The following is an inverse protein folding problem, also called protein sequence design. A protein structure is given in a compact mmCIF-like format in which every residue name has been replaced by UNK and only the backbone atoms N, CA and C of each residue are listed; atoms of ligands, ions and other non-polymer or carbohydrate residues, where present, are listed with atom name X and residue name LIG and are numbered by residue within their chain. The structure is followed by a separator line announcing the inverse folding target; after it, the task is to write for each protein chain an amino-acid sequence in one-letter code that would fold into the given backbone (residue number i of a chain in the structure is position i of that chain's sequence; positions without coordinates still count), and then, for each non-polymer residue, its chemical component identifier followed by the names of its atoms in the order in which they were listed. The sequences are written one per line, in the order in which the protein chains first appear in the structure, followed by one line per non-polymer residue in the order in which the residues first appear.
data_IF_749895314365
#
_entry.id   IF_749895314365
#
_cell.length_a   1.000
_cell.length_b   1.000
_cell.length_c   1.000
_cell.angle_alpha   90.00
_cell.angle_beta   90.00
_cell.angle_gamma   90.00
#
_symmetry.space_group_name_H-M   'P 1'
#
loop_
_entity.id
_entity.type
_entity.pdbx_description
1 polymer ?
#
# COMPACT_ATOMS: atom_id res chain seq x y z
N UNK A 1 -35.89 19.98 29.19
CA UNK A 1 -35.90 20.36 27.98
C UNK A 1 -34.66 20.64 27.45
N UNK A 2 -33.94 21.50 27.86
CA UNK A 2 -32.21 21.32 27.16
C UNK A 2 -31.32 19.94 27.32
N UNK A 3 -31.55 19.18 28.09
CA UNK A 3 -31.11 18.06 28.57
C UNK A 3 -31.49 16.96 27.95
N UNK A 4 -32.83 17.15 27.29
CA UNK A 4 -33.33 15.98 26.37
C UNK A 4 -33.33 16.17 25.20
N UNK A 5 -33.34 17.79 24.61
CA UNK A 5 -32.85 18.36 23.36
C UNK A 5 -31.98 17.41 22.88
N UNK A 6 -30.54 18.06 23.53
CA UNK A 6 -28.83 17.75 23.52
C UNK A 6 -28.99 16.10 23.28
N UNK A 7 -29.57 15.12 24.19
CA UNK A 7 -29.38 13.58 24.02
C UNK A 7 -30.52 13.70 22.44
N UNK A 8 -31.23 14.09 22.46
CA UNK A 8 -32.17 13.72 20.81
C UNK A 8 -31.06 14.29 19.75
N UNK A 9 -30.61 15.28 19.96
CA UNK A 9 -29.69 15.73 18.82
C UNK A 9 -27.61 14.99 18.43
N UNK A 10 -27.78 14.30 19.53
CA UNK A 10 -26.88 13.23 19.82
C UNK A 10 -27.41 11.70 19.77
N UNK A 11 -28.11 11.48 19.40
CA UNK A 11 -29.29 9.82 18.71
C UNK A 11 -28.59 10.55 17.98
N UNK A 12 -29.78 11.09 17.06
CA UNK A 12 -29.74 11.61 15.56
C UNK A 12 -28.57 11.63 14.90
N UNK A 13 -27.39 12.35 15.20
CA UNK A 13 -26.42 12.46 15.07
C UNK A 13 -25.17 11.20 14.57
N UNK A 14 -25.81 10.21 15.46
CA UNK A 14 -25.13 9.04 15.56
C UNK A 14 -25.80 8.03 14.57
N UNK A 15 -26.97 7.83 14.75
CA UNK A 15 -27.93 7.46 13.45
C UNK A 15 -27.88 8.07 12.14
N UNK A 16 -27.46 8.84 11.96
CA UNK A 16 -26.31 9.51 10.36
C UNK A 16 -25.07 8.90 10.18
N UNK A 17 -24.49 8.21 11.22
CA UNK A 17 -23.77 7.32 10.84
C UNK A 17 -23.27 5.82 10.04
N UNK A 18 -23.00 6.34 8.35
CA UNK A 18 -22.98 4.99 7.65
C UNK A 18 -22.12 4.10 7.89
N UNK A 19 -21.90 2.78 8.04
CA UNK A 19 -20.74 2.30 7.42
C UNK A 19 -20.16 2.79 6.82
N UNK A 20 -18.70 3.17 6.65
CA UNK A 20 -17.76 3.55 5.73
C UNK A 20 -17.47 2.36 4.85
N UNK A 21 -17.98 2.26 3.87
CA UNK A 21 -17.20 1.22 2.74
C UNK A 21 -15.77 1.54 1.96
N UNK A 22 -14.91 1.82 2.84
CA UNK A 22 -13.92 2.43 2.40
C UNK A 22 -12.95 1.57 2.12
N UNK A 23 -13.06 0.22 1.79
CA UNK A 23 -12.12 -0.92 1.97
C UNK A 23 -12.22 -1.07 0.12
N UNK A 24 -11.58 -0.42 -1.32
CA UNK A 24 -11.57 -1.15 -2.10
C UNK A 24 -10.06 -2.25 -2.35
N UNK A 25 -10.16 -3.09 -3.03
CA UNK A 25 -11.80 -4.22 -3.21
C UNK A 25 -12.43 -4.45 -1.41
N UNK A 26 -13.72 -4.39 -1.37
CA UNK A 26 -14.69 -4.52 -0.24
C UNK A 26 -13.83 -6.34 0.30
N UNK A 27 -13.56 -6.33 1.24
CA UNK A 27 -13.60 -7.38 2.24
C UNK A 27 -12.13 -7.86 1.88
N UNK A 28 -10.94 -7.17 1.41
CA UNK A 28 -9.87 -6.94 1.01
C UNK A 28 -8.92 -6.99 2.61
N UNK A 29 -8.27 -7.74 2.25
CA UNK A 29 -7.29 -7.74 4.17
C UNK A 29 -5.73 -8.06 3.19
N UNK A 30 -4.87 -7.33 3.23
CA UNK A 30 -3.56 -7.66 3.15
C UNK A 30 -2.99 -7.82 4.76
N UNK A 31 -1.97 -8.76 4.45
CA UNK A 31 -0.87 -8.90 5.95
C UNK A 31 -0.23 -7.99 5.50
N UNK A 32 0.70 -7.65 6.91
CA UNK A 32 1.55 -6.86 6.86
C UNK A 32 2.38 -7.84 8.27
N UNK A 33 4.10 -7.31 8.06
CA UNK A 33 4.69 -7.94 9.05
C UNK A 33 4.77 -7.34 10.81
N UNK A 34 4.80 -8.03 11.51
CA UNK A 34 5.13 -6.93 13.02
C UNK A 34 6.67 -7.30 13.13
N UNK A 35 7.47 -6.23 13.06
CA UNK A 35 8.74 -6.09 13.27
C UNK A 35 8.73 -5.70 15.02
N UNK A 36 10.15 -6.37 15.85
CA UNK A 36 9.89 -6.05 16.86
C UNK A 36 10.76 -4.93 17.21
N UNK A 37 10.48 -4.15 17.71
CA UNK A 37 11.88 -2.80 18.07
C UNK A 37 12.90 -2.72 18.01
N UNK A 38 13.63 -3.84 18.70
CA UNK A 38 15.35 -4.18 18.82
C UNK A 38 15.40 -4.76 17.66
N UNK A 39 14.92 -5.39 16.37
CA UNK A 39 15.02 -5.31 14.68
C UNK A 39 14.42 -4.75 13.82
N UNK A 40 14.34 -3.47 14.34
CA UNK A 40 13.46 -2.23 12.78
C UNK A 40 14.70 -2.40 11.66
N UNK A 41 13.68 -2.65 10.75
CA UNK A 41 14.98 -2.26 9.33
C UNK A 41 14.91 -0.46 9.18
N UNK A 42 16.48 -0.58 9.03
CA UNK A 42 17.51 0.38 8.26
C UNK A 42 17.13 1.00 7.10
N UNK A 43 16.72 2.25 6.75
CA UNK A 43 16.40 2.96 5.69
C UNK A 43 17.76 3.49 4.81
N UNK A 44 18.27 2.57 5.00
CA UNK A 44 19.59 2.62 3.64
C UNK A 44 19.72 2.22 2.24
N UNK A 45 18.37 1.32 1.75
CA UNK A 45 18.13 0.78 0.45
C UNK A 45 18.58 -0.72 0.14
N UNK A 46 19.58 -1.53 1.59
CA UNK A 46 20.01 -2.47 1.80
C UNK A 46 18.71 -3.28 2.12
N UNK A 47 17.87 -4.46 1.85
CA UNK A 47 16.65 -4.86 1.95
C UNK A 47 17.26 -6.55 2.67
N UNK A 48 18.27 -6.28 3.18
CA UNK A 48 18.54 -7.66 3.60
C UNK A 48 17.72 -8.00 4.91
N UNK A 49 17.34 -7.35 6.19
CA UNK A 49 16.36 -7.21 7.15
C UNK A 49 14.80 -8.13 6.61
N UNK A 50 15.06 -7.55 5.41
CA UNK A 50 13.37 -8.14 4.73
C UNK A 50 13.03 -9.43 4.60
N UNK A 51 14.30 -10.64 4.38
CA UNK A 51 14.67 -11.92 4.39
C UNK A 51 14.09 -12.80 5.20
N UNK A 52 13.85 -12.20 6.34
CA UNK A 52 12.86 -12.62 7.65
C UNK A 52 11.14 -12.70 7.10
N UNK A 53 10.72 -11.74 6.43
CA UNK A 53 9.24 -11.93 5.89
C UNK A 53 9.05 -12.97 5.42
N UNK A 54 7.79 -13.77 5.99
CA UNK A 54 7.66 -15.00 4.93
C UNK A 54 6.75 -14.80 3.39
N UNK A 55 7.23 -15.55 2.50
CA UNK A 55 6.81 -15.27 1.09
C UNK A 55 5.48 -14.90 0.78
N UNK A 56 4.50 -15.00 1.31
CA UNK A 56 3.03 -14.78 1.14
C UNK A 56 2.29 -13.78 1.98
N UNK A 57 3.22 -12.72 2.10
CA UNK A 57 3.31 -11.55 2.76
C UNK A 57 4.08 -10.60 1.08
N UNK A 58 4.93 -10.91 0.55
CA UNK A 58 5.43 -10.53 -0.44
C UNK A 58 4.30 -10.04 -2.18
N UNK A 59 3.93 -9.00 -2.02
CA UNK A 59 2.97 -8.65 -3.29
C UNK A 59 3.78 -8.63 -4.42
N UNK A 60 2.98 -8.90 -5.50
CA UNK A 60 3.68 -8.73 -7.12
C UNK A 60 2.52 -7.80 -7.89
N UNK A 61 2.64 -7.71 -8.81
CA UNK A 61 1.90 -7.69 -9.73
C UNK A 61 0.91 -8.40 -9.97
N UNK A 62 0.99 -9.87 -9.99
CA UNK A 62 0.32 -10.70 -10.05
C UNK A 62 -0.31 -11.35 -9.10
N UNK A 63 -0.36 -10.35 -8.04
CA UNK A 63 -0.88 -11.18 -6.40
C UNK A 63 -2.55 -10.88 -7.23
N UNK A 64 -3.42 -12.34 -6.36
CA UNK A 64 -4.63 -12.13 -6.56
C UNK A 64 -4.71 -12.60 -5.17
N UNK A 65 -6.39 -11.57 -4.96
CA UNK A 65 -6.88 -11.59 -4.01
C UNK A 65 -8.41 -11.93 -4.21
N UNK A 66 -9.67 -12.51 -3.57
CA UNK A 66 -10.71 -13.62 -3.75
C UNK A 66 -10.66 -13.84 -5.57
N UNK A 67 -9.98 -13.89 -6.06
CA UNK A 67 -9.79 -14.52 -7.50
C UNK A 67 -9.66 -13.10 -8.37
N UNK A 68 -9.49 -12.07 -8.30
CA UNK A 68 -9.34 -10.86 -8.65
C UNK A 68 -7.67 -10.52 -8.41
N UNK A 69 -6.72 -9.88 -9.82
CA UNK A 69 -5.77 -9.61 -9.60
C UNK A 69 -5.69 -8.02 -8.61
N UNK A 70 -4.54 -8.20 -8.03
CA UNK A 70 -4.65 -6.84 -7.72
C UNK A 70 -4.11 -5.97 -8.41
N UNK A 71 -5.04 -4.90 -8.75
CA UNK A 71 -5.19 -4.31 -10.05
C UNK A 71 -4.01 -2.97 -10.41
N UNK A 72 -3.28 -3.86 -11.19
CA UNK A 72 -2.09 -3.13 -11.83
C UNK A 72 -2.25 -2.61 -12.96
N UNK A 73 -2.32 -0.66 -12.39
CA UNK A 73 -2.45 0.67 -13.60
C UNK A 73 -1.00 0.36 -13.91
N UNK A 74 -0.93 0.14 -15.38
CA UNK A 74 0.07 0.26 -16.45
C UNK A 74 0.36 1.64 -16.66
N UNK A 75 0.71 2.44 -17.07
CA UNK A 75 0.64 3.74 -17.52
C UNK A 75 -0.71 4.56 -17.69
N UNK A 76 -1.27 4.47 -16.73
CA UNK A 76 -2.53 4.96 -16.74
C UNK A 76 -4.11 3.75 -17.21
N UNK A 77 -3.37 2.10 -17.92
CA UNK A 77 -4.49 1.66 -18.20
C UNK A 77 -4.98 0.43 -17.63
N UNK A 78 -6.01 0.16 -17.08
CA UNK A 78 -6.35 -1.12 -16.26
C UNK A 78 -6.35 -2.23 -17.32
N UNK A 79 -5.50 -3.17 -16.62
CA UNK A 79 -5.51 -4.60 -17.03
C UNK A 79 -5.02 -4.14 -18.29
N UNK A 80 -4.03 -3.68 -18.62
CA UNK A 80 -2.79 -3.70 -19.58
C UNK A 80 -1.83 -4.87 -19.19
N UNK A 81 -1.64 -5.80 -20.44
CA UNK A 81 -0.93 -6.43 -20.17
C UNK A 81 1.53 -6.22 -19.63
N UNK A 82 1.30 -6.93 -18.37
CA UNK A 82 2.71 -6.10 -17.40
C UNK A 82 3.13 -7.21 -18.25
N UNK A 83 4.36 -6.23 -18.76
CA UNK A 83 5.98 -6.59 -19.07
C UNK A 83 7.09 -6.74 -18.43
N UNK A 84 6.96 -7.99 -17.80
CA UNK A 84 8.43 -7.88 -16.40
C UNK A 84 9.69 -7.45 -17.08
N UNK A 85 9.91 -7.20 -18.16
CA UNK A 85 11.04 -6.76 -19.15
C UNK A 85 11.27 -5.39 -18.94
N UNK A 86 9.72 -4.96 -18.93
CA UNK A 86 10.05 -3.49 -18.11
C UNK A 86 10.20 -3.10 -17.13
N UNK A 87 9.49 -2.79 -16.15
CA UNK A 87 8.93 -3.05 -14.87
C UNK A 87 8.57 -3.55 -14.44
N UNK A 88 8.96 -4.34 -13.14
CA UNK A 88 8.76 -5.39 -12.46
C UNK A 88 9.06 -5.30 -10.87
N UNK A 89 8.27 -5.96 -10.18
CA UNK A 89 8.98 -5.69 -8.81
C UNK A 89 7.70 -6.45 -7.96
N UNK A 90 8.03 -6.26 -6.59
CA UNK A 90 7.17 -6.72 -5.31
C UNK A 90 7.75 -6.07 -4.43
N UNK A 91 6.45 -6.15 -3.32
CA UNK A 91 6.69 -4.99 -2.13
C UNK A 91 6.12 -5.87 -0.96
N UNK A 92 6.48 -5.52 0.16
CA UNK A 92 5.69 -5.86 1.26
C UNK A 92 5.82 -4.61 2.46
N UNK A 93 5.04 -4.90 3.72
CA UNK A 93 4.90 -3.99 4.22
C UNK A 93 4.95 -3.85 5.89
N UNK A 94 5.78 -3.40 6.50
CA UNK A 94 5.70 -3.79 7.95
C UNK A 94 5.37 -2.50 8.75
N UNK A 95 4.97 -3.36 10.35
CA UNK A 95 4.29 -2.76 11.35
C UNK A 95 5.07 -2.65 12.50
N UNK A 96 5.43 -1.53 13.38
CA UNK A 96 5.72 -1.79 14.22
C UNK A 96 4.52 -0.95 15.40
N UNK A 97 4.14 -1.93 16.31
CA UNK A 97 2.97 -1.11 17.56
C UNK A 97 3.55 -0.09 18.50
N UNK A 98 4.97 -0.73 19.29
CA UNK A 98 5.44 0.62 19.96
C UNK A 98 6.11 2.04 19.33
N UNK A 99 6.11 1.93 18.26
CA UNK A 99 6.55 2.93 17.72
C UNK A 99 5.50 3.66 16.69
N UNK A 100 4.73 3.38 16.48
CA UNK A 100 3.05 4.00 15.60
C UNK A 100 3.77 4.17 13.88
N UNK A 101 4.53 2.84 13.70
CA UNK A 101 5.10 3.38 12.42
C UNK A 101 4.89 1.80 11.77
N UNK A 102 4.99 2.31 10.14
CA UNK A 102 4.28 1.59 8.84
C UNK A 102 6.02 1.82 7.88
N UNK A 103 6.21 0.52 7.49
CA UNK A 103 7.61 1.01 7.36
C UNK A 103 7.51 -0.07 5.42
N UNK A 104 7.63 0.52 4.26
CA UNK A 104 7.57 0.06 3.12
C UNK A 104 8.86 -0.44 2.77
N UNK A 105 8.64 -1.00 1.50
CA UNK A 105 9.65 -1.99 0.67
C UNK A 105 9.81 -2.55 -0.67
N UNK A 106 10.23 -1.74 -1.76
CA UNK A 106 9.69 -1.80 -2.86
C UNK A 106 11.48 -2.42 -3.37
N UNK A 107 11.31 -3.70 -3.88
CA UNK A 107 12.32 -4.65 -4.93
C UNK A 107 11.76 -4.91 -5.86
N UNK A 108 12.70 -4.04 -6.52
CA UNK A 108 12.04 -3.60 -8.55
C UNK A 108 13.22 -3.64 -9.59
N UNK A 109 13.07 -3.86 -10.21
CA UNK A 109 13.89 -4.06 -11.96
C UNK A 109 13.43 -2.64 -12.56
N UNK A 110 13.71 -1.88 -13.03
CA UNK A 110 13.42 -1.45 -13.90
C UNK A 110 14.14 -1.53 -15.42
N UNK A 111 14.17 -1.71 -16.58
CA UNK A 111 15.07 -1.54 -17.67
C UNK A 111 15.23 0.27 -18.30
N UNK A 112 14.47 0.81 -17.71
CA UNK A 112 14.49 2.49 -17.96
C UNK A 112 14.57 3.22 -16.61
N UNK A 113 15.83 3.94 -16.61
CA UNK A 113 16.42 4.37 -15.24
C UNK A 113 16.52 5.54 -15.78
N UNK A 114 15.54 6.53 -15.70
CA UNK A 114 15.10 8.16 -15.91
C UNK A 114 15.48 8.98 -14.71
N UNK A 115 17.06 9.08 -14.26
CA UNK A 115 16.92 10.43 -13.25
C UNK A 115 16.48 11.60 -13.63
N UNK A 116 16.88 11.99 -14.93
CA UNK A 116 16.97 13.38 -15.03
C UNK A 116 15.50 13.76 -15.84
N UNK A 117 14.51 13.45 -15.81
CA UNK A 117 13.11 13.88 -16.46
C UNK A 117 12.82 13.87 -17.78
N UNK A 118 14.05 13.36 -18.30
CA UNK A 118 14.15 13.81 -20.06
C UNK A 118 13.86 12.48 -20.94
N UNK A 119 13.43 11.70 -20.32
CA UNK A 119 12.82 10.85 -21.10
C UNK A 119 11.75 10.75 -21.47
N UNK A 120 10.57 9.59 -22.35
CA UNK A 120 9.81 9.34 -22.69
C UNK A 120 8.74 8.56 -21.68
N UNK A 121 8.30 9.44 -20.34
CA UNK A 121 7.37 9.13 -18.95
C UNK A 121 6.93 10.47 -18.73
N UNK A 122 5.76 10.17 -18.85
CA UNK A 122 5.26 11.32 -17.94
C UNK A 122 5.26 11.14 -16.36
N UNK A 123 5.67 10.51 -15.96
CA UNK A 123 5.84 10.07 -14.49
C UNK A 123 7.40 10.77 -13.81
N UNK A 124 8.36 10.98 -14.48
CA UNK A 124 9.80 11.81 -14.52
C UNK A 124 9.39 13.22 -13.98
N UNK A 125 8.01 13.68 -13.62
CA UNK A 125 8.44 15.12 -13.19
C UNK A 125 9.26 15.69 -12.27
N UNK A 126 10.78 15.94 -11.83
CA UNK A 126 11.22 16.51 -11.20
C UNK A 126 10.81 17.35 -10.56
N UNK A 127 10.30 17.55 -8.79
CA UNK A 127 9.93 18.28 -8.33
C UNK A 127 11.11 19.33 -7.30
N UNK A 128 12.34 19.15 -7.61
CA UNK A 128 13.26 19.51 -6.68
C UNK A 128 13.16 21.30 -7.43
#
# INVERSE_FOLDING_TARGET
MRKLLTLSVAVSLLGLSSPSFAHVPEGLILGVWQWPTSHLPVMDGDISEWDVVPDNLWLTPFSEFNGELLHVVVAGEVGAEVNTADLNFRWTSGWNDELDRLYFVYDRFDDLWDRDAGGIGGAGGDDS
#
